data_IF_676819233942
#
_entry.id   IF_676819233942
#
_cell.length_a   1.000
_cell.length_b   1.000
_cell.length_c   1.000
_cell.angle_alpha   90.00
_cell.angle_beta   90.00
_cell.angle_gamma   90.00
#
_symmetry.space_group_name_H-M   'P 1'
#
loop_
_entity.id
_entity.type
_entity.pdbx_description
1 polymer ?
#
# COMPACT_ATOMS: atom_id res chain seq x y z
N UNK A 1 5.82 2.03 -17.13
CA UNK A 1 7.59 1.70 -17.87
C UNK A 1 7.45 2.70 -18.95
N UNK A 2 5.98 2.20 -19.81
CA UNK A 2 5.85 2.84 -20.97
C UNK A 2 6.12 3.95 -21.17
N UNK A 3 5.75 5.02 -20.35
CA UNK A 3 5.94 6.61 -20.87
C UNK A 3 7.42 6.94 -19.98
N UNK A 4 8.25 6.23 -19.60
CA UNK A 4 9.12 6.61 -18.59
C UNK A 4 10.38 6.85 -19.71
N UNK A 5 11.32 7.71 -19.64
CA UNK A 5 12.53 8.19 -19.62
C UNK A 5 13.42 7.64 -19.40
N UNK A 6 13.74 7.09 -18.23
CA UNK A 6 14.75 6.45 -17.66
C UNK A 6 13.79 5.07 -16.39
N UNK A 7 14.73 4.14 -16.30
CA UNK A 7 14.20 3.13 -14.85
C UNK A 7 15.81 3.23 -14.23
N UNK A 8 14.82 3.09 -12.88
CA UNK A 8 16.16 2.52 -11.49
C UNK A 8 15.56 1.47 -11.53
N UNK A 9 17.14 0.46 -11.81
CA UNK A 9 16.71 -1.18 -11.82
C UNK A 9 17.53 -0.97 -10.57
N UNK A 10 16.63 -2.11 -9.54
CA UNK A 10 17.49 -2.65 -8.84
C UNK A 10 18.16 -4.11 -8.83
N UNK A 11 19.34 -4.23 -9.14
CA UNK A 11 20.53 -5.42 -9.63
C UNK A 11 21.10 -6.02 -8.69
N UNK A 12 21.08 -7.36 -8.82
CA UNK A 12 22.13 -8.34 -7.76
C UNK A 12 23.64 -8.00 -8.47
N UNK A 13 24.47 -7.43 -7.66
CA UNK A 13 25.79 -7.24 -8.04
C UNK A 13 26.83 -7.93 -7.25
N UNK A 14 26.58 -8.75 -6.21
CA UNK A 14 27.35 -9.82 -6.07
C UNK A 14 27.19 -10.96 -6.06
N UNK A 15 27.99 -11.98 -6.13
CA UNK A 15 27.91 -13.16 -6.91
C UNK A 15 27.50 -13.88 -6.26
N UNK A 16 26.51 -14.96 -6.80
CA UNK A 16 25.58 -15.97 -6.51
C UNK A 16 25.63 -16.46 -5.06
N UNK A 17 27.18 -16.84 -4.82
CA UNK A 17 27.52 -17.39 -4.09
C UNK A 17 28.23 -16.98 -2.54
N UNK A 18 28.04 -15.76 -2.70
CA UNK A 18 28.06 -14.39 -1.65
C UNK A 18 27.47 -15.04 -0.49
N UNK A 19 28.35 -15.26 0.21
CA UNK A 19 27.49 -15.50 2.10
C UNK A 19 26.75 -14.57 2.27
N UNK A 20 27.02 -13.20 2.02
CA UNK A 20 26.32 -11.78 2.74
C UNK A 20 25.23 -12.01 2.87
N UNK A 21 24.60 -10.76 3.52
CA UNK A 21 22.37 -11.07 3.43
C UNK A 21 22.43 -10.55 1.99
N UNK A 22 21.19 -11.27 2.07
CA UNK A 22 20.70 -10.86 0.24
C UNK A 22 20.15 -9.33 0.04
N UNK A 23 20.12 -8.52 0.78
CA UNK A 23 19.62 -7.36 0.90
C UNK A 23 20.88 -6.26 0.52
N UNK A 24 22.51 -7.08 0.85
CA UNK A 24 23.62 -6.47 0.56
C UNK A 24 24.14 -6.41 -0.20
N UNK A 25 23.53 -7.33 -1.49
CA UNK A 25 24.02 -7.66 -2.38
C UNK A 25 23.29 -6.81 -3.65
N UNK A 26 22.55 -6.22 -3.20
CA UNK A 26 21.43 -5.09 -4.09
C UNK A 26 21.97 -4.04 -4.17
N UNK A 27 21.71 -3.76 -5.82
CA UNK A 27 22.51 -1.92 -6.40
C UNK A 27 21.38 -1.41 -6.76
N UNK A 28 21.15 0.17 -6.93
CA UNK A 28 20.32 0.69 -7.85
C UNK A 28 21.07 1.12 -8.94
N UNK A 29 20.68 1.03 -10.08
CA UNK A 29 21.11 1.94 -11.32
C UNK A 29 20.40 2.33 -12.65
N UNK A 30 21.14 3.85 -12.80
CA UNK A 30 19.41 4.46 -13.39
C UNK A 30 20.00 3.63 -14.98
N UNK A 31 19.24 3.34 -15.81
CA UNK A 31 19.30 2.95 -17.07
C UNK A 31 18.13 3.95 -17.95
N UNK A 32 18.49 4.86 -18.90
CA UNK A 32 18.24 5.33 -19.57
C UNK A 32 17.12 4.47 -20.96
N UNK A 33 16.14 5.02 -20.66
CA UNK A 33 14.97 3.92 -21.66
C UNK A 33 15.77 3.58 -23.33
N UNK A 34 16.46 4.31 -23.82
CA UNK A 34 17.18 4.23 -25.40
C UNK A 34 18.56 3.76 -25.50
N UNK A 35 18.90 2.91 -24.10
CA UNK A 35 20.09 2.40 -24.21
C UNK A 35 19.96 1.11 -24.68
N UNK A 36 21.13 0.83 -25.44
CA UNK A 36 21.08 -0.24 -26.39
C UNK A 36 20.70 -1.74 -25.36
N UNK A 37 20.19 -2.68 -25.82
CA UNK A 37 20.06 -3.56 -25.46
C UNK A 37 18.58 -3.52 -24.01
N UNK A 38 18.45 -2.47 -23.87
CA UNK A 38 16.99 -2.21 -23.53
C UNK A 38 15.37 -3.26 -24.00
N UNK A 39 14.92 -4.19 -24.05
CA UNK A 39 13.88 -4.21 -24.67
C UNK A 39 12.62 -3.95 -23.87
N UNK A 40 11.53 -3.22 -24.23
CA UNK A 40 10.07 -3.69 -24.06
C UNK A 40 9.41 -4.64 -24.72
N UNK A 41 9.06 -5.97 -24.05
CA UNK A 41 8.34 -6.57 -24.17
C UNK A 41 7.00 -6.33 -25.08
N UNK A 42 6.36 -5.89 -23.49
CA UNK A 42 4.75 -5.87 -23.55
C UNK A 42 4.22 -4.75 -22.43
N UNK A 43 2.97 -4.04 -23.01
CA UNK A 43 2.33 -3.83 -21.86
C UNK A 43 1.75 -4.73 -20.52
N UNK A 44 1.91 -4.84 -19.64
CA UNK A 44 1.11 -5.56 -18.77
C UNK A 44 0.08 -5.03 -17.76
N UNK A 45 -1.09 -5.36 -18.31
CA UNK A 45 -2.59 -5.16 -18.02
C UNK A 45 -2.96 -5.14 -16.65
N UNK A 46 -3.26 -3.86 -15.89
CA UNK A 46 -3.64 -4.11 -14.17
C UNK A 46 -4.85 -3.99 -13.96
N UNK A 47 -5.44 -5.34 -13.32
CA UNK A 47 -7.12 -5.16 -13.19
C UNK A 47 -7.86 -5.25 -14.61
N UNK A 48 -6.83 -6.50 -15.75
CA UNK A 48 -7.92 -5.89 -17.19
C UNK A 48 -7.67 -4.79 -18.06
N UNK A 49 -7.14 -3.75 -17.28
CA UNK A 49 -7.05 -2.13 -17.70
C UNK A 49 -5.77 -2.38 -18.32
N UNK A 50 -5.42 -1.23 -19.37
CA UNK A 50 -4.57 -1.10 -20.04
C UNK A 50 -3.51 -0.07 -18.93
N UNK A 51 -2.44 -0.44 -18.40
CA UNK A 51 -1.62 0.16 -17.50
C UNK A 51 0.11 0.72 -18.27
N UNK A 52 0.15 1.45 -17.31
CA UNK A 52 1.97 1.96 -17.48
C UNK A 52 2.96 0.74 -17.27
N UNK A 53 2.27 -0.41 -16.38
CA UNK A 53 3.11 -1.19 -16.33
C UNK A 53 3.83 -2.29 -17.47
N UNK A 54 5.41 -2.87 -17.68
CA UNK A 54 5.76 -3.03 -18.48
C UNK A 54 6.35 -4.30 -18.36
N UNK A 55 6.66 -5.38 -19.13
CA UNK A 55 7.49 -6.49 -18.93
C UNK A 55 8.91 -5.68 -19.88
N UNK A 56 10.28 -5.82 -19.27
CA UNK A 56 11.60 -5.13 -19.70
C UNK A 56 12.37 -6.40 -19.86
N UNK A 57 12.82 -7.00 -20.76
CA UNK A 57 14.42 -7.48 -20.98
C UNK A 57 15.58 -6.68 -21.29
N UNK A 58 16.28 -6.72 -20.45
CA UNK A 58 18.20 -5.91 -19.83
C UNK A 58 18.94 -6.64 -20.58
N UNK A 59 19.23 -6.93 -21.81
CA UNK A 59 20.36 -7.67 -22.46
C UNK A 59 21.74 -6.94 -22.39
N UNK A 60 22.37 -7.71 -21.80
CA UNK A 60 23.87 -7.23 -21.95
C UNK A 60 24.03 -5.16 -21.99
N UNK A 61 22.68 -5.04 -21.36
CA UNK A 61 22.85 -3.09 -20.81
C UNK A 61 24.23 -3.09 -20.38
N UNK A 62 24.96 -1.50 -21.57
CA UNK A 62 25.80 -1.39 -20.52
C UNK A 62 25.77 0.34 -20.37
N UNK A 63 26.01 0.59 -19.03
CA UNK A 63 25.57 2.42 -18.81
C UNK A 63 26.89 2.69 -18.00
N UNK A 64 27.29 3.94 -18.08
CA UNK A 64 28.17 4.39 -17.10
C UNK A 64 28.27 4.13 -15.74
N UNK A 65 29.68 3.88 -14.97
CA UNK A 65 29.25 3.92 -13.31
C UNK A 65 28.75 4.80 -12.43
N UNK A 66 28.79 6.02 -13.14
CA UNK A 66 28.23 7.27 -12.62
C UNK A 66 26.35 7.18 -12.45
N UNK A 67 25.91 6.43 -13.28
CA UNK A 67 24.49 5.64 -13.12
C UNK A 67 23.92 4.60 -11.99
N UNK A 68 24.81 4.35 -11.31
CA UNK A 68 24.71 3.56 -9.96
C UNK A 68 24.35 4.60 -9.10
N UNK A 69 22.90 4.60 -7.92
CA UNK A 69 22.79 5.54 -7.11
C UNK A 69 23.34 5.02 -6.05
N UNK A 70 23.95 5.42 -5.19
CA UNK A 70 24.80 5.26 -4.05
C UNK A 70 25.66 4.13 -4.16
N UNK A 71 26.51 3.69 -2.98
CA UNK A 71 27.03 2.85 -2.77
C UNK A 71 26.78 0.99 -3.48
N UNK A 72 27.85 0.23 -3.84
CA UNK A 72 27.39 -0.86 -4.20
C UNK A 72 27.25 -1.74 -3.00
N UNK A 73 25.58 -2.45 -2.95
CA UNK A 73 25.56 -3.16 -2.06
C UNK A 73 24.34 -2.36 -0.87
N UNK A 74 24.21 -0.91 -1.50
CA UNK A 74 23.12 -0.26 -0.55
C UNK A 74 21.41 0.16 -0.95
N UNK A 75 21.69 -0.87 -2.31
CA UNK A 75 20.66 -0.40 -2.91
C UNK A 75 19.32 -0.77 -2.51
N UNK A 76 19.03 -2.07 -1.57
CA UNK A 76 18.09 -2.61 -0.39
C UNK A 76 17.62 -1.09 0.21
N UNK A 77 18.57 -0.66 0.81
CA UNK A 77 18.20 0.29 2.63
C UNK A 77 17.93 1.22 1.79
N UNK A 78 18.57 1.80 0.43
CA UNK A 78 18.09 3.54 -0.10
C UNK A 78 16.23 3.67 -1.01
N UNK A 79 16.27 1.92 -0.81
CA UNK A 79 14.71 1.69 -1.09
C UNK A 79 13.88 1.89 0.14
N UNK A 80 14.55 1.20 1.03
CA UNK A 80 13.39 1.52 2.53
C UNK A 80 13.43 2.24 2.78
N UNK A 81 14.78 3.28 2.74
CA UNK A 81 14.54 4.87 3.47
C UNK A 81 13.12 5.67 2.84
N UNK A 82 13.05 5.58 1.18
CA UNK A 82 12.17 6.29 0.46
C UNK A 82 10.75 5.67 1.01
N UNK A 83 10.79 4.44 0.78
CA UNK A 83 9.31 3.32 0.86
C UNK A 83 8.63 4.06 2.59
N UNK A 84 9.57 4.31 3.69
CA UNK A 84 8.66 4.38 4.92
C UNK A 84 7.56 5.81 4.66
N UNK A 85 8.22 6.86 4.17
CA UNK A 85 7.29 7.50 4.45
C UNK A 85 6.11 7.41 3.43
N UNK A 86 6.68 6.72 2.19
CA UNK A 86 5.10 6.54 0.89
C UNK A 86 4.33 5.59 1.49
N UNK A 87 4.76 4.62 2.49
CA UNK A 87 3.76 3.79 3.26
C UNK A 87 2.68 4.55 4.12
N UNK A 88 3.30 5.26 4.39
CA UNK A 88 2.34 6.56 5.76
C UNK A 88 1.31 7.38 4.75
N UNK A 89 2.20 7.94 3.49
CA UNK A 89 1.46 8.34 2.38
C UNK A 89 -0.15 7.39 2.05
N UNK A 90 0.44 6.23 1.34
CA UNK A 90 -0.67 5.67 1.48
C UNK A 90 -1.93 5.28 2.24
N UNK A 91 -1.38 5.33 3.43
CA UNK A 91 -2.21 4.89 4.50
C UNK A 91 -3.09 6.23 4.59
N UNK A 92 -2.77 7.67 4.70
CA UNK A 92 -3.27 9.06 4.36
C UNK A 92 -4.12 8.66 3.66
N UNK A 93 -3.73 8.83 2.69
CA UNK A 93 -4.83 8.56 1.04
C UNK A 93 -5.94 7.53 0.96
N UNK A 94 -5.63 6.27 1.70
CA UNK A 94 -6.67 5.23 1.96
C UNK A 94 -7.56 6.09 2.91
N UNK A 95 -7.44 6.54 4.02
CA UNK A 95 -8.16 7.24 4.76
C UNK A 95 -9.31 8.33 4.10
N UNK A 96 -8.76 8.96 3.71
CA UNK A 96 -9.10 10.04 3.08
C UNK A 96 -10.37 9.39 1.23
N UNK A 97 -10.17 8.41 1.25
CA UNK A 97 -10.63 7.74 0.15
C UNK A 97 -11.98 6.74 0.93
N UNK A 98 -12.01 6.37 2.65
CA UNK A 98 -12.52 5.75 3.16
C UNK A 98 -13.95 6.69 3.83
N UNK A 99 -13.40 7.83 3.97
CA UNK A 99 -14.04 8.88 4.24
C UNK A 99 -15.21 9.18 3.38
N UNK A 100 -14.90 9.52 1.79
CA UNK A 100 -15.25 9.59 0.78
C UNK A 100 -16.40 8.44 0.22
N UNK A 101 -15.68 7.04 0.94
CA UNK A 101 -16.93 6.46 0.46
C UNK A 101 -17.75 5.59 1.13
N UNK A 102 -17.66 6.54 2.49
CA UNK A 102 -18.74 6.52 3.85
C UNK A 102 -19.36 7.71 3.62
N UNK A 103 -19.06 8.53 3.02
CA UNK A 103 -20.23 9.70 3.00
C UNK A 103 -21.54 9.39 1.70
N UNK A 104 -20.43 8.64 0.78
CA UNK A 104 -21.75 8.33 -0.44
C UNK A 104 -22.39 7.14 0.61
N UNK A 105 -22.14 6.50 0.69
CA UNK A 105 -22.94 5.48 1.70
C UNK A 105 -23.90 6.06 2.59
N UNK A 106 -23.44 6.99 3.56
CA UNK A 106 -24.27 7.67 4.66
C UNK A 106 -25.67 7.98 3.73
N UNK A 107 -25.16 9.25 2.54
CA UNK A 107 -26.17 9.69 1.94
C UNK A 107 -27.06 8.68 1.36
N UNK A 108 -26.44 7.87 0.60
CA UNK A 108 -27.53 6.99 0.41
C UNK A 108 -28.82 6.09 0.97
N UNK A 109 -27.96 6.02 2.59
CA UNK A 109 -28.46 5.15 3.59
C UNK A 109 -29.99 6.23 3.59
N UNK A 110 -29.56 7.44 3.77
CA UNK A 110 -30.23 8.62 4.26
C UNK A 110 -31.40 8.70 3.18
N UNK A 111 -31.07 8.61 2.49
CA UNK A 111 -31.70 8.94 1.16
C UNK A 111 -33.00 7.86 0.31
N UNK A 112 -32.73 6.88 0.41
CA UNK A 112 -33.33 5.47 -0.17
C UNK A 112 -34.66 5.05 0.20
N UNK A 113 -35.26 5.25 -0.23
CA UNK A 113 -36.90 4.61 0.70
C UNK A 113 -36.57 3.32 -0.52
N UNK A 114 -37.42 2.37 0.59
CA UNK A 114 -37.82 0.74 0.15
C UNK A 114 -39.30 0.59 0.06
N UNK A 115 -39.28 -1.19 -0.21
CA UNK A 115 -40.61 -1.23 0.10
C UNK A 115 -41.23 -0.68 1.47
N UNK A 116 -43.05 0.46 0.96
CA UNK A 116 -43.47 0.85 2.17
C UNK A 116 -42.90 2.33 2.48
N UNK A 117 -42.65 2.81 1.97
CA UNK A 117 -42.33 4.08 1.86
C UNK A 117 -41.13 4.22 2.93
N UNK A 118 -40.17 3.63 4.07
CA UNK A 118 -39.68 2.84 4.76
C UNK A 118 -38.04 3.52 4.16
N UNK A 119 -37.40 3.98 4.70
CA UNK A 119 -35.82 4.92 4.87
C UNK A 119 -34.41 3.63 4.99
N UNK A 120 -33.52 3.46 4.21
CA UNK A 120 -32.76 2.56 4.63
C UNK A 120 -32.02 2.79 5.66
N UNK A 121 -31.87 4.00 6.70
CA UNK A 121 -31.49 4.38 7.85
C UNK A 121 -32.48 3.60 9.14
N UNK A 122 -33.43 3.38 8.93
CA UNK A 122 -34.11 2.52 10.06
C UNK A 122 -34.12 0.89 9.96
N UNK A 123 -33.25 0.84 9.04
CA UNK A 123 -32.87 -0.93 9.11
C UNK A 123 -31.69 -1.35 10.11
N UNK A 124 -31.21 -2.42 10.80
CA UNK A 124 -30.60 -1.99 11.56
C UNK A 124 -28.95 -2.42 11.02
N UNK A 125 -29.21 -3.67 9.91
CA UNK A 125 -28.36 -3.66 8.87
C UNK A 125 -27.16 -1.91 8.45
N UNK A 126 -28.25 -1.36 8.15
CA UNK A 126 -27.71 -0.55 7.44
C UNK A 126 -27.12 0.43 8.34
N UNK A 127 -27.31 0.52 9.54
CA UNK A 127 -26.83 1.29 11.08
C UNK A 127 -25.60 0.33 11.68
N UNK A 128 -25.32 -0.75 11.53
CA UNK A 128 -24.01 -1.99 11.41
C UNK A 128 -23.08 -1.17 10.63
N UNK A 129 -23.21 -1.07 9.10
CA UNK A 129 -22.33 -1.14 8.30
C UNK A 129 -21.86 0.77 8.50
N UNK A 130 -22.86 1.32 9.53
CA UNK A 130 -22.64 3.07 9.36
C UNK A 130 -21.34 3.17 11.12
N UNK A 131 -21.43 2.15 11.86
CA UNK A 131 -21.31 2.07 13.20
C UNK A 131 -19.75 1.43 12.92
N UNK A 132 -19.53 0.45 11.81
CA UNK A 132 -18.74 -0.36 11.76
C UNK A 132 -17.65 0.21 10.29
N UNK A 133 -17.99 0.90 9.90
CA UNK A 133 -17.35 1.65 8.82
C UNK A 133 -16.59 3.03 9.41
N UNK A 134 -17.56 3.11 10.53
CA UNK A 134 -16.68 4.71 11.28
C UNK A 134 -15.73 4.06 12.37
N UNK A 135 -15.62 2.74 13.23
CA UNK A 135 -14.64 2.38 13.98
C UNK A 135 -13.66 2.39 12.86
N UNK A 136 -13.58 1.70 11.54
CA UNK A 136 -12.51 1.25 10.51
C UNK A 136 -11.73 2.21 10.32
N UNK A 137 -12.72 3.49 10.49
CA UNK A 137 -11.90 4.99 9.59
C UNK A 137 -11.25 5.25 10.72
N UNK A 138 -11.97 5.59 11.94
CA UNK A 138 -11.49 6.34 13.27
C UNK A 138 -9.70 5.28 13.66
N UNK A 139 -9.73 4.08 13.94
CA UNK A 139 -8.90 3.55 14.09
C UNK A 139 -7.67 3.39 13.01
N UNK A 140 -7.86 3.69 12.28
CA UNK A 140 -7.04 3.52 10.77
C UNK A 140 -6.28 4.76 11.09
N UNK A 141 -6.86 6.12 11.10
CA UNK A 141 -6.58 7.61 11.71
C UNK A 141 -5.70 7.84 12.53
N UNK A 142 -5.72 7.33 13.66
CA UNK A 142 -5.66 7.36 14.71
C UNK A 142 -4.45 6.48 14.66
N UNK A 143 -4.07 5.20 14.12
CA UNK A 143 -2.98 4.35 13.62
C UNK A 143 -1.64 5.24 12.89
N UNK A 144 -2.48 5.54 12.21
CA UNK A 144 -1.52 6.52 11.00
C UNK A 144 -1.09 7.83 11.54
N UNK A 145 -1.18 8.37 12.54
CA UNK A 145 -1.37 9.79 12.99
C UNK A 145 -0.45 9.16 13.62
N UNK A 146 -0.76 8.45 15.02
CA UNK A 146 0.80 7.83 15.61
C UNK A 146 1.78 7.87 15.18
N UNK A 147 1.75 7.17 14.10
CA UNK A 147 3.16 6.32 13.05
C UNK A 147 3.76 7.47 12.57
N UNK A 148 3.07 8.31 12.21
CA UNK A 148 3.82 10.03 11.83
C UNK A 148 4.07 10.20 12.80
N UNK A 149 3.48 10.91 14.04
CA UNK A 149 4.48 11.63 15.34
C UNK A 149 5.56 11.15 15.72
N UNK A 150 5.59 9.55 15.41
CA UNK A 150 6.52 8.48 15.92
C UNK A 150 8.03 8.85 14.94
N UNK A 151 7.27 9.13 13.75
CA UNK A 151 8.40 9.39 12.73
C UNK A 151 9.04 10.45 12.68
N UNK A 152 8.36 11.74 13.51
CA UNK A 152 8.85 13.06 13.25
C UNK A 152 9.40 13.06 14.44
N UNK A 153 9.36 12.04 15.94
CA UNK A 153 9.93 12.69 16.97
C UNK A 153 11.63 11.82 17.08
N UNK A 154 11.76 11.09 16.01
CA UNK A 154 13.13 10.36 15.48
C UNK A 154 13.42 8.67 16.20
N UNK A 155 12.10 8.48 17.08
CA UNK A 155 11.57 7.19 17.25
C UNK A 155 11.96 6.15 16.07
N UNK A 156 11.71 4.95 16.44
CA UNK A 156 12.29 3.49 15.25
C UNK A 156 10.36 3.02 15.39
N UNK A 157 9.93 3.76 13.72
CA UNK A 157 8.34 3.65 13.55
C UNK A 157 8.64 2.12 12.60
N UNK A 158 9.44 1.29 12.45
CA UNK A 158 9.29 0.28 11.78
C UNK A 158 8.07 -0.42 12.26
N UNK A 159 7.51 -0.77 13.07
CA UNK A 159 6.63 -1.72 13.72
C UNK A 159 5.36 -0.89 13.31
N UNK A 160 5.19 -0.09 13.66
CA UNK A 160 4.18 0.75 13.34
C UNK A 160 3.75 1.41 11.85
N UNK A 161 4.44 1.13 11.24
CA UNK A 161 4.67 1.56 9.76
C UNK A 161 3.94 0.08 9.08
N UNK A 162 5.05 -1.01 9.76
CA UNK A 162 4.09 -1.96 9.31
C UNK A 162 2.63 -3.04 9.57
N UNK A 163 2.66 -2.12 10.98
CA UNK A 163 1.27 -2.27 11.18
C UNK A 163 -0.26 -1.23 10.61
N UNK A 164 0.74 0.05 10.46
CA UNK A 164 -0.51 0.57 9.41
C UNK A 164 -0.58 -0.20 7.90
N UNK A 165 0.29 -0.24 7.64
CA UNK A 165 0.68 -0.78 6.22
C UNK A 165 -0.59 -2.37 6.05
N UNK A 166 -0.71 -2.70 6.81
CA UNK A 166 -1.62 -3.84 6.95
C UNK A 166 -2.79 -3.80 7.17
N UNK A 167 -3.23 -2.62 8.23
CA UNK A 167 -4.55 -2.59 8.79
C UNK A 167 -5.44 -1.94 7.76
N UNK A 168 -4.78 -0.89 7.63
CA UNK A 168 -5.63 0.19 7.04
C UNK A 168 -5.97 -0.16 5.48
N UNK A 169 -5.11 -0.57 4.79
CA UNK A 169 -6.10 -1.26 3.39
C UNK A 169 -7.02 -2.46 3.54
N UNK A 170 -6.67 -2.90 5.06
CA UNK A 170 -8.30 -3.87 5.30
C UNK A 170 -8.94 -3.23 5.46
N UNK A 171 -8.83 -2.25 6.02
CA UNK A 171 -10.31 -1.08 6.83
C UNK A 171 -10.52 -0.69 5.23
N UNK A 172 -10.00 -0.41 4.59
CA UNK A 172 -10.36 0.51 3.90
C UNK A 172 -11.39 -0.39 2.20
N UNK A 173 -10.89 -1.62 2.27
CA UNK A 173 -11.87 -2.68 1.50
C UNK A 173 -13.15 -2.95 2.15
N UNK A 174 -12.94 -2.96 4.14
CA UNK A 174 -14.39 -3.27 4.21
C UNK A 174 -15.14 -1.89 4.29
N UNK A 175 -14.72 -0.74 4.12
CA UNK A 175 -15.51 0.40 4.51
C UNK A 175 -16.04 0.28 2.44
N UNK A 176 -14.98 0.24 1.40
CA UNK A 176 -15.51 -0.55 -0.05
C UNK A 176 -16.81 -0.99 0.01
N UNK A 177 -16.48 -2.32 0.48
CA UNK A 177 -17.20 -3.52 0.51
C UNK A 177 -18.84 -2.81 1.19
N UNK A 178 -18.62 -2.17 2.16
CA UNK A 178 -19.92 -2.05 2.67
C UNK A 178 -20.98 -1.02 1.91
N UNK A 179 -20.26 0.05 1.47
CA UNK A 179 -20.58 1.00 0.66
C UNK A 179 -21.48 0.81 -0.81
N UNK A 180 -20.01 -0.31 -1.53
CA UNK A 180 -21.10 -1.05 -2.93
C UNK A 180 -22.25 -1.85 -2.46
N UNK A 181 -22.75 -2.53 -1.27
CA UNK A 181 -23.44 -3.30 -1.23
C UNK A 181 -24.59 -2.41 -0.55
N UNK A 182 -24.41 -1.31 -0.08
CA UNK A 182 -25.52 -0.12 0.55
C UNK A 182 -26.27 -0.13 -1.68
N UNK A 183 -25.32 0.42 -1.92
CA UNK A 183 -25.62 1.01 -3.11
C UNK A 183 -26.23 0.07 -4.48
N UNK A 184 -25.78 -1.19 -4.03
CA UNK A 184 -26.16 -2.02 -4.69
C UNK A 184 -25.54 -2.35 -6.08
N UNK A 185 -26.61 -2.33 -7.43
CA UNK A 185 -26.54 -2.51 -8.58
C UNK A 185 -25.11 -1.55 -9.25
N UNK A 186 -25.69 -0.22 -8.35
CA UNK A 186 -24.91 0.85 -9.17
C UNK A 186 -23.64 0.93 -8.25
N UNK A 187 -23.67 0.38 -7.16
CA UNK A 187 -21.80 0.28 -6.17
C UNK A 187 -20.89 0.04 -7.23
N UNK A 188 -21.52 -1.41 -8.44
CA UNK A 188 -20.56 -1.66 -9.27
C UNK A 188 -20.52 -1.22 -10.20
N UNK A 189 -21.16 -0.08 -10.71
CA UNK A 189 -21.13 0.48 -12.23
C UNK A 189 -19.73 1.65 -12.19
N UNK A 190 -19.71 1.95 -13.02
CA UNK A 190 -19.12 3.53 -13.57
C UNK A 190 -19.30 4.75 -13.30
N UNK A 191 -20.36 5.10 -12.55
CA UNK A 191 -21.09 5.79 -11.69
C UNK A 191 -20.57 6.57 -10.89
N UNK A 192 -20.18 5.48 -9.87
CA UNK A 192 -19.33 5.68 -8.39
C UNK A 192 -18.18 5.36 -8.56
N UNK A 193 -17.24 5.61 -7.57
CA UNK A 193 -16.08 5.52 -7.65
C UNK A 193 -15.57 4.47 -7.11
N UNK A 194 -16.63 3.35 -6.73
CA UNK A 194 -15.57 1.95 -5.62
C UNK A 194 -15.42 1.37 -6.26
N UNK A 195 -15.61 0.90 -7.14
CA UNK A 195 -15.10 -0.43 -8.63
C UNK A 195 -13.12 -0.05 -7.98
N UNK A 196 -13.23 1.00 -8.42
CA UNK A 196 -11.93 1.77 -8.35
C UNK A 196 -10.90 1.72 -7.23
N UNK A 197 -11.50 2.25 -6.00
CA UNK A 197 -11.50 1.91 -4.60
C UNK A 197 -11.18 0.58 -4.15
N UNK A 198 -11.66 -0.27 -4.58
CA UNK A 198 -12.27 -1.86 -3.89
C UNK A 198 -10.69 -2.13 -4.46
N UNK A 199 -10.90 -2.02 -6.03
CA UNK A 199 -9.19 -2.38 -6.45
C UNK A 199 -8.27 -1.96 -5.74
N UNK A 200 -8.08 -0.56 -5.84
CA UNK A 200 -6.89 0.13 -5.05
C UNK A 200 -6.74 -0.26 -3.44
N UNK A 201 -7.98 -0.74 -2.74
CA UNK A 201 -7.75 -1.41 -1.55
C UNK A 201 -7.06 -2.60 -1.65
N UNK A 202 -7.35 -3.38 -2.77
CA UNK A 202 -6.93 -4.50 -2.74
C UNK A 202 -5.26 -4.68 -3.44
N UNK A 203 -4.85 -4.10 -4.02
CA UNK A 203 -3.82 -3.61 -4.47
C UNK A 203 -2.76 -3.09 -3.27
N UNK A 204 -2.98 -2.51 -2.28
CA UNK A 204 -2.83 -1.98 -1.48
C UNK A 204 -1.61 -2.93 0.12
N UNK A 205 -2.23 -4.16 -0.48
CA UNK A 205 -2.19 -5.43 0.26
C UNK A 205 -1.02 -6.04 -0.42
N UNK A 206 -0.79 -6.02 -1.87
CA UNK A 206 0.60 -6.15 -2.28
C UNK A 206 1.71 -5.11 -2.49
N UNK A 207 1.32 -4.08 -2.59
CA UNK A 207 2.16 -2.89 -2.82
C UNK A 207 2.92 -2.70 -1.93
N UNK A 208 4.16 -2.21 -2.01
CA UNK A 208 5.29 -1.75 -1.19
C UNK A 208 5.34 -2.75 -0.07
N UNK A 209 5.36 -3.88 -0.23
CA UNK A 209 5.23 -5.26 0.87
C UNK A 209 4.02 -6.06 1.26
N UNK A 210 3.53 -7.05 0.39
CA UNK A 210 2.76 -7.35 0.67
C UNK A 210 2.46 -7.76 2.59
N UNK A 211 1.00 -7.87 3.37
CA UNK A 211 0.50 -7.98 4.22
C UNK A 211 1.56 -8.80 5.18
N UNK A 212 2.22 -10.31 4.75
CA UNK A 212 2.67 -11.14 4.63
C UNK A 212 4.08 -10.79 5.41
N UNK A 213 4.84 -10.20 4.54
CA UNK A 213 6.11 -9.63 4.88
C UNK A 213 5.92 -8.74 6.38
N UNK A 214 4.65 -7.60 5.99
CA UNK A 214 4.96 -6.87 7.11
C UNK A 214 4.32 -7.52 8.88
N UNK A 215 3.63 -8.66 8.82
CA UNK A 215 2.92 -9.45 9.64
C UNK A 215 4.82 -9.98 10.41
N UNK A 216 5.33 -10.72 9.40
CA UNK A 216 6.48 -11.60 9.80
C UNK A 216 7.36 -10.16 10.40
N UNK A 217 7.45 -9.31 10.17
CA UNK A 217 8.38 -7.72 10.55
C UNK A 217 7.77 -7.73 11.90
N UNK A 218 6.53 -7.41 12.47
CA UNK A 218 5.57 -7.13 13.41
C UNK A 218 6.08 -8.15 14.38
N UNK A 219 5.94 -9.63 13.91
CA UNK A 219 5.83 -10.52 14.90
C UNK A 219 7.46 -10.18 15.61
N UNK A 220 8.29 -10.68 14.63
CA UNK A 220 9.76 -10.52 15.10
C UNK A 220 10.38 -9.79 15.50
N UNK A 221 9.82 -8.34 15.62
CA UNK A 221 9.95 -7.07 16.37
C UNK A 221 9.64 -7.33 17.81
N UNK A 222 8.27 -7.68 18.19
CA UNK A 222 7.63 -8.02 18.93
C UNK A 222 8.67 -8.95 19.96
N UNK A 223 8.67 -10.03 19.35
CA UNK A 223 9.55 -11.30 20.16
C UNK A 223 10.77 -10.66 20.47
N UNK A 224 11.60 -10.25 19.47
CA UNK A 224 13.00 -9.83 20.02
C UNK A 224 12.81 -8.60 21.27
N UNK A 225 12.06 -7.67 21.31
CA UNK A 225 11.74 -7.23 22.96
C UNK A 225 11.33 -7.72 24.00
N UNK A 226 11.07 -9.17 23.66
CA UNK A 226 10.67 -9.73 24.83
C UNK A 226 11.77 -10.63 25.04
N UNK A 227 12.52 -11.25 24.31
CA UNK A 227 13.64 -12.23 24.24
C UNK A 227 14.52 -10.75 25.39
N UNK A 228 14.55 -9.40 24.87
CA UNK A 228 15.42 -8.64 25.72
C UNK A 228 15.12 -8.48 27.29
N UNK A 229 13.95 -8.98 27.52
CA UNK A 229 13.19 -8.68 28.87
C UNK A 229 12.37 -7.82 29.05
N UNK A 230 11.71 -7.16 27.39
CA UNK A 230 11.20 -6.00 27.78
C UNK A 230 9.94 -6.34 27.38
N UNK A 231 8.58 -5.54 28.35
CA UNK A 231 7.75 -5.61 28.13
C UNK A 231 6.77 -4.71 26.86
N UNK A 232 5.50 -4.95 26.93
CA UNK A 232 4.50 -4.01 26.15
C UNK A 232 4.68 -2.92 26.24
N UNK A 233 5.30 -1.54 26.11
CA UNK A 233 4.98 -0.33 26.83
C UNK A 233 3.85 0.29 26.40
N UNK A 234 2.67 -0.41 25.59
CA UNK A 234 1.00 0.59 24.79
C UNK A 234 1.95 1.94 24.27
N UNK A 235 2.45 2.24 23.73
CA UNK A 235 2.75 3.05 22.84
C UNK A 235 4.16 4.15 22.68
N UNK A 236 5.02 3.30 24.12
CA UNK A 236 6.15 4.67 23.98
C UNK A 236 6.99 4.01 22.86
#
# INVERSE_FOLDING_TARGET
GLAADFYIVMCRTADLDDPGADNDKMTQIIVPRKTPGVNIVRGVPVWGRSSSHCEIIYDNVRVPKENQLGRTGTGHQAAQDRLGAGRVYHCMNSIGSMWRAFDLMVERIMTREVHGGEKLENKQFMQGFIADSYMDIQSARLMTIHCAEKMESGADPRTDISSIKVYVPHAYHRVVDRAIQVWGAAGVSGDLPFASMYQGARTLRIADGPDEVHKILIAKNVLRRYHAGETWDFGN
#
